data_IF_387558930407
#
_entry.id   IF_387558930407
#
_cell.length_a   1.000
_cell.length_b   1.000
_cell.length_c   1.000
_cell.angle_alpha   90.00
_cell.angle_beta   90.00
_cell.angle_gamma   90.00
#
_symmetry.space_group_name_H-M   'P 1'
#
loop_
_entity.id
_entity.type
_entity.pdbx_description
1 polymer ?
#
# COMPACT_ATOMS: atom_id res chain seq x y z
N UNK A 1 25.11 -10.87 -69.02
CA UNK A 1 23.52 -10.08 -69.18
C UNK A 1 23.25 -9.63 -67.75
N UNK A 2 23.29 -8.17 -67.67
CA UNK A 2 22.32 -7.56 -66.09
C UNK A 2 21.18 -8.59 -64.81
N UNK A 3 22.26 -9.28 -64.08
CA UNK A 3 20.61 -9.26 -62.88
C UNK A 3 19.97 -8.12 -61.96
N UNK A 4 19.70 -7.74 -62.07
CA UNK A 4 18.71 -6.60 -61.75
C UNK A 4 18.55 -6.90 -60.26
N UNK A 5 19.25 -5.42 -59.21
CA UNK A 5 18.97 -6.23 -57.47
C UNK A 5 17.11 -5.22 -57.40
N UNK A 6 16.79 -6.32 -56.69
CA UNK A 6 15.04 -5.15 -56.59
C UNK A 6 15.40 -5.32 -54.73
N UNK A 7 16.05 -4.06 -54.30
CA UNK A 7 15.78 -3.52 -52.80
C UNK A 7 14.78 -4.23 -52.55
N UNK A 8 14.80 -5.07 -51.06
CA UNK A 8 14.14 -5.19 -49.97
C UNK A 8 14.41 -4.49 -48.65
N UNK A 9 14.00 -2.90 -47.98
CA UNK A 9 14.44 -2.12 -46.89
C UNK A 9 13.45 -3.20 -46.01
N UNK A 10 14.02 -3.32 -44.60
CA UNK A 10 13.23 -3.83 -43.68
C UNK A 10 12.15 -2.53 -43.09
N UNK A 11 10.75 -2.77 -43.21
CA UNK A 11 10.11 -2.04 -42.46
C UNK A 11 10.34 -2.11 -41.01
N UNK A 12 10.31 -1.32 -40.31
CA UNK A 12 10.51 -1.05 -38.54
C UNK A 12 9.16 -1.57 -38.10
N UNK A 13 9.13 -2.49 -37.46
CA UNK A 13 7.67 -3.17 -36.79
C UNK A 13 7.84 -2.11 -35.18
N UNK A 14 6.63 -1.24 -35.09
CA UNK A 14 6.00 -0.30 -34.31
C UNK A 14 5.81 -1.36 -33.02
N UNK A 15 6.20 -1.53 -32.39
CA UNK A 15 5.99 -2.37 -30.94
C UNK A 15 4.76 -1.85 -30.14
N UNK A 16 3.82 -1.43 -30.67
CA UNK A 16 2.40 -0.75 -29.73
C UNK A 16 1.89 -1.81 -29.35
N UNK A 17 2.04 -1.95 -27.47
CA UNK A 17 1.20 -2.32 -26.48
C UNK A 17 -0.28 -2.49 -26.65
N UNK A 18 -0.58 -3.88 -26.52
CA UNK A 18 -2.16 -3.79 -26.13
C UNK A 18 -2.24 -5.03 -24.80
N UNK A 19 -2.60 -4.51 -23.68
CA UNK A 19 -3.39 -4.12 -22.60
C UNK A 19 -4.25 -6.13 -22.60
N UNK A 20 -4.19 -6.65 -21.92
CA UNK A 20 -4.44 -7.59 -21.01
C UNK A 20 -4.86 -7.22 -19.38
N UNK A 21 -5.79 -7.13 -18.83
CA UNK A 21 -6.42 -6.97 -17.84
C UNK A 21 -6.33 -8.60 -16.76
N UNK A 22 -6.38 -8.50 -15.45
CA UNK A 22 -6.83 -9.18 -14.32
C UNK A 22 -5.35 -9.68 -13.07
N UNK A 23 -5.52 -8.96 -12.30
CA UNK A 23 -5.59 -9.55 -11.28
C UNK A 23 -4.21 -10.20 -11.01
N UNK A 24 -3.00 -9.93 -11.53
CA UNK A 24 -1.96 -10.59 -11.16
C UNK A 24 -1.06 -10.02 -10.15
N UNK A 25 -1.13 -11.22 -8.84
CA UNK A 25 -0.83 -10.87 -7.78
C UNK A 25 0.68 -11.08 -7.90
N UNK A 26 1.55 -10.02 -7.78
CA UNK A 26 2.70 -9.91 -8.28
C UNK A 26 3.44 -11.72 -7.75
N UNK A 27 4.05 -12.35 -9.04
CA UNK A 27 4.72 -13.95 -9.27
C UNK A 27 5.81 -13.50 -8.16
N UNK A 28 6.26 -13.82 -7.02
CA UNK A 28 7.40 -14.27 -6.18
C UNK A 28 7.52 -15.26 -6.73
N UNK A 29 9.19 -15.24 -7.17
CA UNK A 29 9.80 -16.13 -7.75
C UNK A 29 9.61 -17.23 -6.72
N UNK A 30 9.57 -18.27 -7.08
CA UNK A 30 9.95 -19.76 -6.26
C UNK A 30 11.43 -19.94 -6.11
N UNK A 31 11.54 -19.96 -5.14
CA UNK A 31 13.20 -19.85 -4.82
C UNK A 31 13.84 -19.22 -3.49
N UNK A 32 14.32 -19.65 -2.78
CA UNK A 32 14.90 -18.99 -1.44
C UNK A 32 13.51 -17.69 -0.64
N UNK A 33 12.89 -19.25 0.28
CA UNK A 33 12.09 -18.58 1.29
C UNK A 33 13.11 -18.22 2.45
N UNK A 34 12.74 -17.13 3.24
CA UNK A 34 13.16 -16.33 3.95
C UNK A 34 12.42 -15.75 5.15
N UNK A 35 12.46 -16.22 6.21
CA UNK A 35 11.89 -15.68 7.62
C UNK A 35 12.38 -14.45 8.11
N UNK A 36 11.49 -13.13 8.27
CA UNK A 36 11.48 -12.35 8.46
C UNK A 36 10.38 -11.83 10.25
N UNK A 37 11.54 -10.98 10.92
CA UNK A 37 10.56 -10.44 11.97
C UNK A 37 10.98 -9.36 12.19
N UNK A 38 10.69 -8.45 12.73
CA UNK A 38 11.17 -6.48 13.28
C UNK A 38 10.79 -6.54 14.41
N UNK A 39 11.50 -5.93 15.17
CA UNK A 39 11.63 -5.15 16.84
C UNK A 39 11.83 -4.12 16.82
N UNK A 40 10.48 -3.51 16.78
CA UNK A 40 10.88 -1.93 16.74
C UNK A 40 11.20 -1.05 15.82
N UNK A 41 12.20 -1.29 14.99
CA UNK A 41 12.73 -1.24 14.12
C UNK A 41 14.19 -1.70 13.22
N UNK A 42 14.34 -2.92 14.03
CA UNK A 42 15.35 -3.92 13.71
C UNK A 42 14.58 -5.14 13.08
N UNK A 43 14.93 -5.66 11.91
CA UNK A 43 14.60 -6.66 11.09
C UNK A 43 15.18 -7.44 11.44
N UNK A 44 15.14 -8.78 11.79
CA UNK A 44 15.57 -9.74 11.57
C UNK A 44 15.39 -11.40 10.65
N UNK A 45 16.46 -11.31 10.16
CA UNK A 45 15.80 -12.19 8.74
C UNK A 45 16.74 -13.02 9.01
N UNK A 46 16.33 -14.70 8.94
CA UNK A 46 16.99 -15.84 8.67
C UNK A 46 17.61 -16.22 7.34
N UNK A 47 18.23 -17.09 7.74
CA UNK A 47 19.16 -17.57 6.26
C UNK A 47 17.93 -18.27 4.93
N UNK A 48 18.10 -17.59 3.93
CA UNK A 48 17.23 -18.47 2.81
C UNK A 48 17.57 -20.00 2.62
N UNK A 49 15.90 -20.50 2.74
CA UNK A 49 16.09 -22.04 2.34
C UNK A 49 15.02 -22.07 1.52
N UNK A 50 15.81 -23.28 1.10
CA UNK A 50 14.53 -23.81 -0.74
C UNK A 50 13.52 -24.83 0.08
N UNK A 51 13.57 -24.64 1.11
CA UNK A 51 12.46 -25.60 2.20
C UNK A 51 10.97 -24.82 2.94
N UNK A 52 9.66 -24.86 2.42
CA UNK A 52 8.63 -24.03 3.43
C UNK A 52 8.73 -24.49 4.57
N UNK A 53 8.99 -25.97 5.20
CA UNK A 53 8.98 -26.19 6.27
C UNK A 53 10.04 -25.94 6.68
N UNK A 54 11.41 -25.55 6.25
CA UNK A 54 12.27 -25.11 7.26
C UNK A 54 11.88 -23.38 7.27
N UNK A 55 11.85 -22.65 6.30
CA UNK A 55 11.31 -21.43 6.22
C UNK A 55 9.88 -21.02 7.45
N UNK A 56 8.87 -22.10 7.79
CA UNK A 56 8.06 -21.88 8.68
C UNK A 56 8.45 -22.04 9.97
N UNK A 57 9.87 -23.14 10.24
CA UNK A 57 10.58 -23.19 11.57
C UNK A 57 11.11 -22.44 11.89
N UNK A 58 12.28 -21.62 11.21
CA UNK A 58 12.82 -20.42 11.18
C UNK A 58 11.65 -19.46 11.60
N UNK A 59 10.55 -19.54 10.76
CA UNK A 59 9.76 -18.22 11.23
C UNK A 59 9.20 -18.09 12.70
N UNK A 60 8.68 -19.54 13.09
CA UNK A 60 8.48 -19.83 14.61
C UNK A 60 9.71 -19.80 15.56
N UNK A 61 10.36 -19.59 15.15
CA UNK A 61 11.52 -19.10 16.17
C UNK A 61 11.85 -17.48 16.30
N UNK A 62 12.11 -16.98 15.42
CA UNK A 62 11.55 -15.66 15.21
C UNK A 62 10.56 -14.85 16.04
N UNK A 63 9.57 -15.34 15.87
CA UNK A 63 8.25 -15.10 16.15
C UNK A 63 8.25 -15.16 17.87
N UNK A 64 8.89 -16.26 18.29
CA UNK A 64 9.08 -16.80 19.86
C UNK A 64 9.89 -15.97 20.62
N UNK A 65 11.28 -15.84 19.77
CA UNK A 65 12.49 -14.94 20.30
C UNK A 65 11.60 -13.00 20.53
N UNK A 66 10.87 -12.62 19.81
CA UNK A 66 10.24 -11.81 19.53
C UNK A 66 9.33 -11.88 20.99
N UNK A 67 8.27 -12.53 21.28
CA UNK A 67 7.51 -12.37 22.08
C UNK A 67 8.38 -12.75 23.80
N UNK A 68 9.50 -13.25 23.69
CA UNK A 68 10.22 -13.42 24.65
C UNK A 68 10.88 -12.13 24.93
N UNK A 69 11.58 -11.42 24.12
CA UNK A 69 12.35 -10.07 23.97
C UNK A 69 10.91 -9.16 24.32
N UNK A 70 10.26 -9.04 23.51
CA UNK A 70 9.12 -7.88 23.61
C UNK A 70 8.20 -7.55 24.84
N UNK A 71 8.17 -9.70 25.74
CA UNK A 71 7.03 -9.67 27.01
C UNK A 71 7.56 -9.49 28.34
N UNK A 72 9.21 -8.63 28.56
CA UNK A 72 9.39 -7.72 28.96
C UNK A 72 9.45 -6.43 29.24
N UNK A 73 9.89 -5.46 28.40
CA UNK A 73 9.74 -4.57 27.97
C UNK A 73 8.34 -3.60 28.30
N UNK A 74 8.02 -2.85 28.68
CA UNK A 74 6.80 -1.66 29.32
C UNK A 74 6.84 -1.27 27.60
N UNK A 75 5.69 -0.50 27.36
CA UNK A 75 5.03 -0.28 26.27
C UNK A 75 5.79 0.79 25.53
N UNK A 76 6.93 0.68 24.53
CA UNK A 76 7.33 1.94 24.29
C UNK A 76 9.15 1.72 24.09
N UNK A 77 9.16 1.16 25.05
CA UNK A 77 11.19 0.71 25.01
C UNK A 77 11.81 -0.06 24.17
N UNK A 78 12.75 0.36 23.98
CA UNK A 78 13.42 -0.59 22.89
C UNK A 78 14.15 -1.44 23.65
N UNK A 79 14.24 -2.86 22.85
CA UNK A 79 14.72 -4.04 23.42
C UNK A 79 16.28 -3.98 23.31
N UNK A 80 16.72 -4.03 24.22
CA UNK A 80 18.26 -4.45 24.16
C UNK A 80 18.80 -5.57 23.55
N UNK A 81 20.41 -5.16 23.49
CA UNK A 81 20.87 -6.59 23.08
C UNK A 81 20.88 -7.58 23.84
N UNK A 82 21.25 -7.63 24.96
CA UNK A 82 21.22 -8.90 25.73
C UNK A 82 20.02 -9.81 25.70
N UNK A 83 18.56 -9.06 26.08
CA UNK A 83 17.48 -9.32 25.91
C UNK A 83 17.14 -9.93 24.46
N UNK A 84 17.46 -9.02 23.37
CA UNK A 84 17.47 -9.93 21.63
C UNK A 84 18.12 -11.75 21.59
N UNK A 85 19.34 -11.43 22.36
CA UNK A 85 20.46 -12.56 22.01
C UNK A 85 19.93 -13.45 23.27
N UNK A 86 19.53 -13.42 24.43
CA UNK A 86 18.93 -14.26 25.11
C UNK A 86 17.66 -14.89 24.52
N UNK A 87 16.81 -13.93 23.97
CA UNK A 87 15.38 -14.53 23.46
C UNK A 87 15.65 -15.26 22.20
N UNK A 88 16.93 -15.34 21.72
CA UNK A 88 17.26 -15.66 20.87
C UNK A 88 17.47 -17.31 20.79
N UNK A 89 18.58 -17.17 22.01
CA UNK A 89 18.89 -18.63 22.26
C UNK A 89 17.96 -19.12 23.22
N UNK A 90 17.20 -19.11 23.81
CA UNK A 90 15.89 -19.70 24.69
C UNK A 90 14.76 -20.10 23.35
N UNK A 91 14.49 -19.51 22.09
CA UNK A 91 13.69 -19.70 21.26
C UNK A 91 14.50 -21.21 20.38
N UNK A 92 15.55 -20.99 19.92
CA UNK A 92 16.45 -21.67 19.08
C UNK A 92 16.40 -23.13 20.09
N UNK A 93 16.76 -22.72 21.48
CA UNK A 93 16.43 -24.25 22.27
C UNK A 93 15.18 -24.93 22.64
N UNK A 94 13.96 -24.36 22.63
CA UNK A 94 12.65 -24.18 22.36
C UNK A 94 12.33 -24.89 21.41
N UNK A 95 13.00 -25.03 20.21
CA UNK A 95 12.49 -25.38 18.70
C UNK A 95 13.53 -26.33 18.23
N UNK A 96 14.71 -26.53 19.21
CA UNK A 96 15.58 -27.71 18.56
C UNK A 96 16.58 -27.41 17.13
N UNK A 97 16.34 -25.79 17.03
CA UNK A 97 17.31 -25.47 16.05
C UNK A 97 18.42 -25.11 16.52
N UNK A 98 19.66 -25.52 15.33
CA UNK A 98 21.14 -24.96 15.83
C UNK A 98 21.30 -23.35 15.45
N UNK A 99 21.80 -22.93 16.01
CA UNK A 99 22.05 -21.41 15.73
C UNK A 99 22.66 -21.29 14.39
N UNK A 100 23.43 -21.89 14.24
CA UNK A 100 24.80 -21.81 12.92
C UNK A 100 23.45 -22.43 11.65
N UNK A 101 21.98 -22.88 11.44
CA UNK A 101 21.19 -23.34 10.80
C UNK A 101 20.75 -21.99 10.32
N UNK A 102 19.71 -21.21 11.60
CA UNK A 102 19.41 -19.92 11.31
C UNK A 102 19.97 -18.71 10.93
N UNK A 103 21.16 -18.97 10.93
CA UNK A 103 22.60 -17.71 10.33
C UNK A 103 21.63 -16.31 9.81
N UNK A 104 20.85 -15.80 11.15
CA UNK A 104 20.40 -14.55 11.73
C UNK A 104 20.77 -13.50 10.67
N UNK A 105 20.26 -12.62 10.26
CA UNK A 105 20.92 -11.17 9.66
C UNK A 105 20.27 -10.06 9.67
N UNK A 106 20.90 -9.04 10.11
CA UNK A 106 20.24 -8.08 10.88
C UNK A 106 20.58 -6.82 9.55
N UNK A 107 19.10 -5.91 9.87
CA UNK A 107 19.33 -4.71 9.08
C UNK A 107 18.13 -3.72 9.80
N UNK A 108 18.56 -2.23 9.19
CA UNK A 108 17.63 -0.96 10.53
C UNK A 108 16.44 -0.55 9.74
N UNK A 109 15.06 -0.82 9.81
CA UNK A 109 14.22 -0.20 9.11
C UNK A 109 14.04 1.18 9.96
N UNK A 110 14.24 2.71 8.93
CA UNK A 110 13.79 3.67 9.59
C UNK A 110 12.88 4.39 8.78
N UNK A 111 11.70 4.81 9.21
CA UNK A 111 10.83 5.57 9.27
C UNK A 111 11.06 7.16 8.68
N UNK A 112 11.22 8.27 7.71
CA UNK A 112 11.25 9.12 7.87
C UNK A 112 10.74 10.33 8.28
N UNK A 113 9.37 9.98 9.26
CA UNK A 113 8.50 10.55 10.10
C UNK A 113 7.29 10.68 9.46
N UNK A 114 7.44 12.09 8.32
CA UNK A 114 6.37 12.10 7.31
C UNK A 114 6.29 11.82 5.88
N UNK A 115 6.42 10.51 6.00
CA UNK A 115 6.69 10.20 4.55
C UNK A 115 6.73 8.45 4.65
N UNK A 116 5.49 7.91 3.99
CA UNK A 116 5.26 6.66 3.98
C UNK A 116 5.82 5.86 2.57
N UNK A 117 6.80 5.42 4.00
CA UNK A 117 7.88 4.22 3.35
C UNK A 117 9.15 4.07 4.26
N UNK A 118 9.35 2.65 4.59
CA UNK A 118 10.05 2.15 5.35
C UNK A 118 12.15 2.49 4.48
N UNK A 119 13.15 2.70 4.92
CA UNK A 119 14.07 2.86 4.05
C UNK A 119 14.97 2.01 5.03
N UNK A 120 15.44 0.79 4.54
CA UNK A 120 16.52 -0.33 4.97
C UNK A 120 18.16 0.25 5.31
N UNK A 121 18.45 -0.21 6.00
CA UNK A 121 20.16 -0.08 6.55
C UNK A 121 20.33 -1.22 5.35
N UNK A 122 21.68 -2.03 5.25
CA UNK A 122 22.27 -2.92 4.36
C UNK A 122 22.02 -4.19 5.69
N UNK A 123 22.49 -5.17 5.09
CA UNK A 123 22.31 -6.29 5.96
C UNK A 123 23.55 -6.42 6.63
N UNK A 124 23.89 -6.81 7.69
CA UNK A 124 24.78 -7.37 8.82
C UNK A 124 24.19 -8.88 9.50
N UNK A 125 25.57 -9.28 9.41
CA UNK A 125 25.58 -11.07 10.98
C UNK A 125 25.57 -10.19 12.39
N UNK A 126 26.44 -9.00 12.66
CA UNK A 126 26.44 -8.57 14.03
C UNK A 126 25.15 -8.00 14.75
N UNK A 127 24.50 -8.26 15.61
CA UNK A 127 23.08 -7.43 15.80
C UNK A 127 23.93 -6.23 16.91
N UNK A 128 24.97 -6.27 17.50
CA UNK A 128 25.55 -4.78 17.94
C UNK A 128 26.01 -3.57 17.08
N UNK A 129 26.13 -4.35 15.91
CA UNK A 129 26.53 -3.20 14.75
C UNK A 129 24.93 -2.58 14.60
N UNK A 130 24.05 -3.94 14.06
CA UNK A 130 22.87 -3.28 13.62
C UNK A 130 22.27 -2.37 14.47
N UNK A 131 22.57 -2.50 16.05
CA UNK A 131 21.50 -1.82 16.91
C UNK A 131 22.70 -0.84 17.07
N UNK A 132 23.67 -0.11 16.74
CA UNK A 132 24.47 1.15 16.21
C UNK A 132 24.35 1.38 15.42
N UNK A 133 23.23 0.80 14.36
CA UNK A 133 22.86 1.96 12.92
C UNK A 133 21.78 2.19 13.93
N UNK A 134 20.47 1.72 14.24
CA UNK A 134 19.54 1.98 14.90
C UNK A 134 19.52 3.00 15.61
N UNK A 135 20.51 3.45 16.74
CA UNK A 135 20.53 4.09 17.75
C UNK A 135 21.26 5.62 16.87
N UNK A 136 22.27 5.07 16.13
CA UNK A 136 22.46 6.40 14.89
C UNK A 136 21.45 6.94 13.77
N UNK A 137 20.77 6.03 13.41
CA UNK A 137 19.80 6.61 12.57
C UNK A 137 18.20 7.38 13.01
N UNK A 138 18.24 6.68 14.27
CA UNK A 138 17.69 7.53 15.32
C UNK A 138 17.83 8.85 15.84
N UNK A 139 18.63 8.86 16.17
CA UNK A 139 18.99 10.03 16.51
C UNK A 139 18.82 11.58 15.11
N UNK A 140 19.88 10.67 13.95
CA UNK A 140 19.96 11.68 12.75
C UNK A 140 18.44 11.73 12.39
N UNK A 141 17.36 10.73 12.50
CA UNK A 141 16.26 11.05 12.27
C UNK A 141 15.28 12.79 13.07
N UNK A 142 16.06 13.02 14.71
CA UNK A 142 15.82 13.60 15.10
C UNK A 142 16.17 15.13 14.87
N UNK A 143 17.14 14.90 13.92
CA UNK A 143 17.80 16.40 13.89
C UNK A 143 17.44 16.73 11.96
N UNK A 144 16.25 15.95 11.13
CA UNK A 144 15.85 15.85 10.19
C UNK A 144 16.53 15.16 9.19
N UNK A 145 15.84 15.68 7.89
CA UNK A 145 16.44 14.88 7.15
C UNK A 145 17.73 14.59 6.25
N UNK A 146 18.25 15.65 6.24
CA UNK A 146 19.15 16.15 5.80
C UNK A 146 20.72 15.18 6.41
N UNK A 147 20.83 15.69 8.18
CA UNK A 147 21.41 14.73 8.67
C UNK A 147 20.96 13.20 8.84
N UNK A 148 19.88 12.93 8.45
CA UNK A 148 19.43 11.42 8.21
C UNK A 148 20.15 10.57 7.15
N UNK A 149 20.17 11.39 6.02
CA UNK A 149 20.82 11.01 5.00
C UNK A 149 22.71 10.59 5.01
N UNK A 150 23.05 11.89 5.38
CA UNK A 150 23.99 11.89 6.14
C UNK A 150 24.89 10.19 6.66
N UNK A 151 24.33 10.46 7.93
CA UNK A 151 23.87 9.41 8.63
C UNK A 151 23.80 7.66 7.64
N UNK A 152 22.57 7.96 7.14
CA UNK A 152 22.43 6.79 6.44
C UNK A 152 23.67 6.27 5.25
N UNK A 153 24.63 7.62 4.43
CA UNK A 153 25.48 7.46 3.97
C UNK A 153 26.52 6.88 4.14
N UNK A 154 26.83 7.15 5.53
CA UNK A 154 28.01 6.07 6.85
C UNK A 154 27.95 5.18 6.71
N UNK A 155 26.05 4.63 7.17
CA UNK A 155 26.20 3.31 7.47
C UNK A 155 26.71 2.37 6.42
N UNK A 156 25.97 3.17 5.00
CA UNK A 156 26.24 2.01 3.62
C UNK A 156 28.19 1.85 3.74
N UNK A 157 28.84 3.07 3.97
CA UNK A 157 30.13 2.88 3.97
C UNK A 157 30.87 2.19 4.46
N UNK A 158 30.21 1.66 6.06
CA UNK A 158 30.60 0.80 6.95
C UNK A 158 31.08 -0.86 6.42
N UNK A 159 32.10 -1.34 7.23
CA UNK A 159 32.71 -2.40 6.98
C UNK A 159 31.60 -3.32 7.68
N UNK A 160 31.00 -4.86 6.88
CA UNK A 160 30.04 -5.85 6.90
C UNK A 160 30.73 -7.04 7.00
N UNK A 161 30.82 -7.43 8.22
CA UNK A 161 31.35 -8.69 8.49
C UNK A 161 30.06 -9.69 8.02
N UNK A 162 30.73 -10.97 7.14
CA UNK A 162 29.93 -11.83 5.90
C UNK A 162 29.07 -11.10 5.29
N UNK A 163 29.52 -10.29 4.90
CA UNK A 163 28.21 -9.78 4.04
C UNK A 163 28.86 -8.96 2.95
N UNK A 164 27.77 -8.17 2.22
CA UNK A 164 28.28 -7.43 0.94
C UNK A 164 29.54 -6.12 1.20
N UNK A 165 30.12 -5.98 0.42
CA UNK A 165 31.25 -5.22 0.33
C UNK A 165 30.71 -3.49 0.38
N UNK A 166 31.51 -2.46 1.66
CA UNK A 166 31.15 -1.59 1.67
C UNK A 166 31.05 -0.34 0.57
N UNK A 167 29.78 0.39 0.26
CA UNK A 167 29.65 1.54 -1.32
C UNK A 167 30.60 2.43 -0.69
N UNK A 168 31.17 2.85 -1.61
CA UNK A 168 31.85 3.91 -2.20
C UNK A 168 30.56 5.10 -2.15
N UNK A 169 31.31 6.20 -1.41
CA UNK A 169 30.03 7.11 -1.05
C UNK A 169 29.50 7.79 -2.14
N UNK A 170 29.89 7.28 -3.57
CA UNK A 170 29.15 8.03 -5.04
C UNK A 170 27.99 7.38 -4.94
N UNK A 171 27.99 5.32 -4.94
CA UNK A 171 27.35 4.45 -4.70
C UNK A 171 26.00 4.74 -3.82
N UNK A 172 27.07 5.03 -2.24
CA UNK A 172 26.01 4.69 -1.12
C UNK A 172 25.05 6.51 -1.42
N UNK A 173 25.65 7.80 -1.78
CA UNK A 173 24.90 8.70 -2.22
C UNK A 173 23.37 8.08 -3.08
N UNK A 174 23.71 8.06 -4.44
CA UNK A 174 22.96 7.55 -5.26
C UNK A 174 21.61 6.17 -4.65
N UNK A 175 21.92 5.49 -3.78
CA UNK A 175 21.05 4.23 -3.26
C UNK A 175 20.24 5.45 -2.45
N UNK A 176 20.96 6.01 -1.36
CA UNK A 176 20.09 7.25 -0.43
C UNK A 176 19.27 8.28 -1.53
N UNK A 177 19.73 8.78 -2.51
CA UNK A 177 19.06 10.02 -3.80
C UNK A 177 17.93 8.94 -4.19
N UNK A 178 18.16 7.94 -4.44
CA UNK A 178 16.93 6.81 -5.13
C UNK A 178 16.17 6.29 -4.55
N UNK A 179 16.37 5.79 -3.16
CA UNK A 179 15.58 5.44 -1.92
C UNK A 179 14.07 6.76 -1.96
N UNK A 180 14.80 7.79 -1.47
CA UNK A 180 14.49 8.73 -1.36
C UNK A 180 13.15 9.67 -2.54
N UNK A 181 13.59 8.91 -3.40
CA UNK A 181 12.97 9.53 -4.84
C UNK A 181 11.93 8.53 -4.96
N UNK A 182 12.08 7.33 -5.01
CA UNK A 182 11.12 6.37 -5.08
C UNK A 182 9.89 6.72 -4.05
N UNK A 183 10.09 6.77 -2.73
CA UNK A 183 9.81 6.82 -1.55
C UNK A 183 8.64 8.51 -2.29
N UNK A 184 9.14 9.44 -2.44
CA UNK A 184 8.09 10.62 -2.95
C UNK A 184 7.39 9.98 -3.87
N UNK A 185 7.63 9.36 -5.17
CA UNK A 185 6.98 9.16 -5.92
C UNK A 185 5.50 7.88 -5.78
N UNK A 186 6.07 7.12 -4.47
CA UNK A 186 4.95 6.58 -4.12
C UNK A 186 3.90 7.07 -2.93
N UNK A 187 4.50 8.38 -2.20
CA UNK A 187 3.31 8.86 -1.67
C UNK A 187 2.60 9.85 -2.67
N UNK A 188 2.85 10.78 -3.57
CA UNK A 188 2.11 11.04 -4.70
C UNK A 188 1.03 10.19 -5.69
N UNK A 189 1.46 8.73 -5.66
CA UNK A 189 0.64 7.76 -6.03
C UNK A 189 -0.61 7.48 -4.92
N UNK A 190 -0.34 7.37 -3.80
CA UNK A 190 -0.67 7.09 -2.35
C UNK A 190 -1.77 7.76 -2.42
N UNK A 191 -1.21 9.23 -2.42
CA UNK A 191 -2.14 10.47 -2.03
C UNK A 191 -3.15 10.47 -3.18
N UNK A 192 -2.87 10.46 -4.40
CA UNK A 192 -3.50 10.48 -6.06
C UNK A 192 -4.73 9.61 -5.81
N UNK A 193 -4.75 8.21 -5.19
CA UNK A 193 -5.59 7.16 -4.81
C UNK A 193 -6.28 7.57 -3.97
N UNK A 194 -5.89 7.72 -3.10
CA UNK A 194 -6.93 8.46 -1.67
C UNK A 194 -7.80 9.20 -2.31
N UNK A 195 -7.33 10.26 -2.56
CA UNK A 195 -8.25 11.30 -3.57
C UNK A 195 -9.28 10.78 -4.67
N UNK A 196 -8.75 9.86 -5.11
CA UNK A 196 -9.84 9.52 -6.39
C UNK A 196 -11.05 8.66 -5.85
N UNK A 197 -10.85 7.97 -4.75
CA UNK A 197 -11.76 7.01 -4.02
C UNK A 197 -12.41 7.50 -3.47
N UNK A 198 -12.00 9.71 -2.76
CA UNK A 198 -12.76 10.46 -1.88
C UNK A 198 -13.62 11.00 -3.35
N UNK A 199 -13.10 10.91 -4.50
CA UNK A 199 -14.04 11.52 -5.39
C UNK A 199 -14.87 10.71 -6.40
N UNK A 200 -15.30 9.80 -6.41
CA UNK A 200 -15.78 8.59 -6.48
C UNK A 200 -16.80 8.11 -5.28
N UNK A 201 -16.19 8.03 -4.17
CA UNK A 201 -17.63 8.10 -3.00
C UNK A 201 -18.60 9.12 -2.94
N UNK A 202 -17.75 10.35 -3.51
CA UNK A 202 -18.65 12.08 -3.13
C UNK A 202 -19.75 11.82 -4.52
N UNK A 203 -18.73 11.23 -6.03
CA UNK A 203 -19.82 10.97 -7.03
C UNK A 203 -21.08 9.61 -6.83
N UNK A 204 -20.92 8.90 -6.57
CA UNK A 204 -21.66 8.11 -5.71
C UNK A 204 -22.88 8.18 -4.98
N UNK A 205 -22.36 8.92 -3.77
CA UNK A 205 -23.27 9.61 -2.97
C UNK A 205 -24.09 10.52 -3.75
N UNK A 206 -23.62 11.34 -4.43
CA UNK A 206 -24.60 12.80 -5.31
C UNK A 206 -25.45 11.74 -6.30
N UNK A 207 -25.34 10.44 -6.76
CA UNK A 207 -25.67 9.97 -7.40
C UNK A 207 -27.23 8.80 -6.81
N UNK A 208 -26.75 8.38 -6.00
CA UNK A 208 -27.58 8.03 -4.74
C UNK A 208 -28.96 8.93 -4.51
N UNK A 209 -28.35 10.26 -3.98
CA UNK A 209 -29.18 11.54 -3.77
C UNK A 209 -30.12 11.50 -4.80
N UNK A 210 -29.71 11.77 -6.12
CA UNK A 210 -30.36 11.88 -6.88
C UNK A 210 -31.62 11.11 -7.73
N UNK A 211 -30.90 9.58 -7.39
CA UNK A 211 -32.09 8.46 -7.32
C UNK A 211 -33.06 8.60 -6.38
N UNK A 212 -32.73 8.76 -4.90
CA UNK A 212 -33.81 9.22 -3.91
C UNK A 212 -34.67 10.16 -4.20
N UNK A 213 -34.46 11.50 -4.34
CA UNK A 213 -35.28 12.54 -5.07
C UNK A 213 -36.30 12.09 -5.90
N UNK A 214 -35.70 11.34 -7.34
CA UNK A 214 -36.46 11.15 -8.49
C UNK A 214 -37.32 9.96 -8.22
N UNK A 215 -37.12 9.26 -7.21
CA UNK A 215 -38.01 8.26 -6.31
C UNK A 215 -39.25 9.34 -5.82
N UNK A 216 -38.93 9.89 -4.54
CA UNK A 216 -39.61 10.86 -4.50
C UNK A 216 -40.84 11.74 -5.07
N UNK A 217 -40.16 12.12 -5.64
CA UNK A 217 -40.88 12.95 -6.94
C UNK A 217 -41.90 12.41 -7.55
N UNK A 218 -41.36 11.00 -8.20
CA UNK A 218 -42.25 9.77 -8.31
C UNK A 218 -43.38 9.61 -7.45
N UNK A 219 -43.00 9.81 -6.33
CA UNK A 219 -43.86 8.98 -4.90
C UNK A 219 -45.34 10.41 -5.24
N UNK A 220 -44.69 11.82 -4.93
CA UNK A 220 -45.78 12.39 -4.95
C UNK A 220 -46.73 12.66 -6.01
N UNK A 221 -46.19 12.52 -7.32
CA UNK A 221 -46.87 12.90 -8.39
C UNK A 221 -47.99 11.74 -8.24
N UNK A 222 -48.04 10.56 -7.83
CA UNK A 222 -48.85 9.44 -7.50
C UNK A 222 -49.83 9.55 -6.51
N UNK A 223 -49.17 10.37 -6.00
CA UNK A 223 -49.85 11.23 -4.21
C UNK A 223 -51.35 12.16 -4.97
N UNK A 224 -50.47 12.75 -5.65
CA UNK A 224 -51.02 13.77 -6.25
C UNK A 224 -52.34 13.35 -7.08
N UNK A 225 -52.40 12.55 -7.88
CA UNK A 225 -53.22 11.98 -8.58
C UNK A 225 -54.28 11.54 -8.03
N UNK A 226 -54.02 10.17 -6.71
CA UNK A 226 -54.72 9.76 -5.99
C UNK A 226 -55.88 10.71 -4.91
N UNK A 227 -55.37 11.83 -4.72
CA UNK A 227 -55.85 12.56 -3.65
C UNK A 227 -56.88 13.71 -4.74
N UNK A 228 -56.19 13.85 -6.40
CA UNK A 228 -57.14 14.30 -7.27
C UNK A 228 -58.42 13.35 -7.32
N UNK A 229 -58.27 12.19 -7.27
CA UNK A 229 -59.59 11.19 -7.99
C UNK A 229 -60.04 11.54 -6.59
N UNK A 230 -59.59 11.41 -5.36
CA UNK A 230 -60.35 11.38 -4.36
C UNK A 230 -61.48 12.65 -3.98
N UNK A 231 -60.58 13.58 -4.06
CA UNK A 231 -61.40 14.40 -4.39
C UNK A 231 -62.83 14.63 -5.31
N UNK A 232 -62.39 14.68 -6.68
CA UNK A 232 -63.34 14.29 -7.60
C UNK A 232 -64.80 13.30 -7.07
N UNK A 233 -64.37 12.30 -6.57
CA UNK A 233 -65.52 11.29 -5.82
C UNK A 233 -65.84 11.60 -4.96
N UNK A 234 -65.60 12.90 -4.35
CA UNK A 234 -65.97 13.41 -3.42
C UNK A 234 -67.45 14.63 -3.80
N UNK A 235 -66.40 15.60 -4.65
CA UNK A 235 -67.15 16.15 -5.13
C UNK A 235 -68.72 15.91 -6.30
N UNK A 236 -68.61 14.76 -6.41
CA UNK A 236 -69.63 14.00 -7.42
C UNK A 236 -70.47 13.23 -6.95
N UNK A 237 -70.29 12.87 -5.49
CA UNK A 237 -71.06 12.21 -4.64
C UNK A 237 -72.02 13.80 -3.50
N UNK A 238 -71.15 14.58 -3.05
CA UNK A 238 -71.49 15.74 -2.97
C UNK A 238 -72.78 16.54 -3.62
N UNK A 239 -72.28 16.95 -4.64
CA UNK A 239 -73.52 17.56 -5.94
C UNK A 239 -73.90 17.02 -6.96
N UNK A 240 -73.99 15.78 -6.95
CA UNK A 240 -74.30 14.84 -7.87
C UNK A 240 -73.99 15.08 -9.38
N UNK A 241 -73.05 15.97 -9.77
CA UNK A 241 -72.51 15.57 -11.01
C UNK A 241 -71.87 14.58 -11.61
N UNK A 242 -72.43 14.37 -12.18
CA UNK A 242 -72.00 13.18 -12.98
C UNK A 242 -71.28 13.50 -14.50
N UNK A 243 -69.86 14.07 -13.90
CA UNK A 243 -68.68 13.61 -15.26
C UNK A 243 -68.53 15.28 -15.10
N UNK A 244 -67.77 16.34 -14.16
CA UNK A 244 -67.02 17.32 -14.81
C UNK A 244 -66.03 16.74 -15.84
N UNK A 245 -66.19 17.36 -17.08
CA UNK A 245 -64.97 16.92 -18.16
C UNK A 245 -63.74 17.45 -17.53
N UNK A 246 -62.84 16.61 -17.44
CA UNK A 246 -61.29 17.08 -17.27
C UNK A 246 -60.42 18.52 -18.48
N UNK A 247 -60.63 19.28 -17.88
CA UNK A 247 -59.52 20.30 -18.24
C UNK A 247 -58.68 19.69 -19.42
N UNK A 248 -58.33 19.69 -20.32
CA UNK A 248 -57.34 19.22 -21.47
C UNK A 248 -56.42 20.00 -20.98
N UNK A 249 -55.41 19.13 -19.95
CA UNK A 249 -54.04 19.99 -19.86
C UNK A 249 -53.04 20.11 -20.86
N UNK A 250 -53.39 21.87 -21.38
CA UNK A 250 -52.24 22.28 -22.42
C UNK A 250 -51.01 21.46 -22.39
N UNK A 251 -50.35 20.97 -23.13
CA UNK A 251 -49.15 20.64 -23.91
C UNK A 251 -48.49 21.28 -23.99
N UNK A 252 -48.23 22.09 -23.07
CA UNK A 252 -47.32 23.31 -23.37
C UNK A 252 -46.05 22.65 -22.76
N UNK A 253 -45.25 21.84 -24.25
CA UNK A 253 -43.34 22.22 -24.22
C UNK A 253 -42.88 21.72 -23.15
N UNK A 254 -42.12 20.81 -22.85
CA UNK A 254 -40.60 20.77 -22.66
C UNK A 254 -39.62 21.80 -23.58
N UNK A 255 -39.22 22.82 -22.52
CA UNK A 255 -37.71 23.10 -23.33
C UNK A 255 -36.77 22.40 -22.17
N UNK A 256 -36.02 21.81 -22.85
CA UNK A 256 -34.82 21.83 -22.57
C UNK A 256 -34.25 22.94 -22.05
N UNK A 257 -33.64 22.49 -21.29
CA UNK A 257 -31.90 23.64 -20.75
C UNK A 257 -30.99 22.51 -20.23
N UNK A 258 -30.45 22.60 -21.44
CA UNK A 258 -28.91 22.37 -21.12
C UNK A 258 -27.88 23.22 -20.80
N UNK A 259 -27.52 23.95 -19.53
CA UNK A 259 -26.56 24.64 -18.75
C UNK A 259 -24.81 23.81 -19.00
N UNK A 260 -24.38 24.62 -19.57
CA UNK A 260 -22.92 24.02 -20.05
C UNK A 260 -22.41 24.60 -18.39
#
# INVERSE_FOLDING_TARGET
VQASSVGSRPVKASAIRTSRSRGCVRRVRLGALQATICFQRLLVRSATTRCRLQAGRFHAVLLRSYELATGVCQSGEEVEEDQIAWAMEVALAEFGVDASELRPTYAVVVSSGCLAGAIESPTTSSLTQALAWRWRLHAAREHGRAELQKAWMEVLGEPRPGHSRPLSMQRALVRVHGALQRHSARRHATTRKAQARRQQQAEHAATLELHRCAAADARLKVLVVEAGKRWEGMLSRAFGVKGLKRPRLSSRQSRQRHCS
#
